data_IF_028478895746
#
_entry.id   IF_028478895746
#
_cell.length_a   1.000
_cell.length_b   1.000
_cell.length_c   1.000
_cell.angle_alpha   90.00
_cell.angle_beta   90.00
_cell.angle_gamma   90.00
#
_symmetry.space_group_name_H-M   'P 1'
#
loop_
_entity.id
_entity.type
_entity.pdbx_description
1 polymer ?
#
# COMPACT_ATOMS: atom_id res chain seq x y z
N UNK A 1 -25.06 21.24 -5.16
CA UNK A 1 -24.38 19.72 -5.95
C UNK A 1 -22.51 20.26 -5.26
N UNK A 2 -21.64 18.76 -4.69
CA UNK A 2 -20.72 19.52 -4.44
C UNK A 2 -19.70 19.21 -5.28
N UNK A 3 -18.98 19.89 -5.73
CA UNK A 3 -17.91 19.87 -6.81
C UNK A 3 -16.80 19.85 -6.03
N UNK A 4 -15.95 18.66 -6.86
CA UNK A 4 -14.68 18.60 -6.51
C UNK A 4 -13.53 19.20 -7.74
N UNK A 5 -12.12 19.23 -7.13
CA UNK A 5 -11.28 19.78 -8.53
C UNK A 5 -10.69 18.44 -8.77
N UNK A 6 -10.68 17.39 -8.43
CA UNK A 6 -10.46 16.03 -8.67
C UNK A 6 -11.07 14.47 -8.25
N UNK A 7 -10.98 14.19 -9.40
CA UNK A 7 -12.20 12.40 -9.55
C UNK A 7 -10.40 11.80 -9.21
N UNK A 8 -10.87 10.94 -8.46
CA UNK A 8 -9.17 9.95 -8.22
C UNK A 8 -9.84 8.64 -8.19
N UNK A 9 -9.64 8.02 -9.14
CA UNK A 9 -10.06 6.40 -9.44
C UNK A 9 -9.62 5.39 -8.77
N UNK A 10 -9.16 5.26 -7.63
CA UNK A 10 -8.36 3.80 -7.22
C UNK A 10 -7.87 4.43 -5.74
N UNK A 11 -7.86 3.55 -4.87
CA UNK A 11 -7.68 4.02 -3.52
C UNK A 11 -6.46 3.21 -3.17
N UNK A 12 -5.32 3.04 -4.46
CA UNK A 12 -4.28 2.57 -3.95
C UNK A 12 -2.89 3.75 -3.76
N UNK A 13 -2.18 3.35 -2.91
CA UNK A 13 -0.83 4.54 -2.62
C UNK A 13 -0.41 5.49 -3.53
N UNK A 14 -0.43 5.11 -5.17
CA UNK A 14 -0.63 6.02 -5.67
C UNK A 14 -2.25 7.39 -5.78
N UNK A 15 -3.07 6.64 -6.07
CA UNK A 15 -3.88 7.72 -5.56
C UNK A 15 -4.18 8.42 -4.49
N UNK A 16 -3.83 7.92 -2.99
CA UNK A 16 -3.44 8.08 -1.75
C UNK A 16 -2.40 9.43 -1.59
N UNK A 17 -1.08 9.33 -2.51
CA UNK A 17 -0.15 10.28 -2.20
C UNK A 17 -0.54 11.48 -3.38
N UNK A 18 -1.51 11.05 -4.17
CA UNK A 18 -2.24 12.27 -5.45
C UNK A 18 -3.34 12.91 -4.16
N UNK A 19 -3.94 12.56 -3.76
CA UNK A 19 -4.90 13.28 -2.87
C UNK A 19 -4.39 14.19 -1.82
N UNK A 20 -3.02 13.32 -1.27
CA UNK A 20 -2.93 14.16 -0.01
C UNK A 20 -1.30 15.00 -0.12
N UNK A 21 -1.44 15.00 -1.58
CA UNK A 21 -0.36 16.36 -1.67
C UNK A 21 -1.62 17.87 -2.90
N UNK A 22 -2.59 16.92 -3.07
CA UNK A 22 -3.23 17.78 -3.73
C UNK A 22 -4.16 18.68 -2.55
N UNK A 23 -4.52 17.76 -1.43
CA UNK A 23 -5.49 18.12 -0.42
C UNK A 23 -4.30 19.42 0.33
N UNK A 24 -3.39 19.33 0.36
CA UNK A 24 -2.52 20.42 1.33
C UNK A 24 -1.78 22.01 0.23
N UNK A 25 -2.11 21.68 -1.00
CA UNK A 25 -2.55 22.74 -1.90
C UNK A 25 -3.76 23.27 -1.83
N UNK A 26 -4.74 22.94 -1.22
CA UNK A 26 -6.07 23.33 -0.94
C UNK A 26 -7.03 23.17 -2.08
N UNK A 27 -6.63 21.84 -2.50
CA UNK A 27 -7.55 21.35 -3.95
C UNK A 27 -8.63 20.66 -3.02
N UNK A 28 -9.40 19.79 -3.37
CA UNK A 28 -10.85 19.07 -3.25
C UNK A 28 -10.75 17.74 -3.90
N UNK A 29 -10.35 16.86 -3.20
CA UNK A 29 -10.79 14.90 -4.06
C UNK A 29 -11.93 14.80 -3.38
N UNK A 30 -12.49 13.66 -4.50
CA UNK A 30 -13.15 12.20 -4.55
C UNK A 30 -12.52 11.51 -5.08
N UNK A 31 -12.38 10.54 -4.10
CA UNK A 31 -11.73 9.49 -4.70
C UNK A 31 -12.77 8.31 -4.03
N UNK A 32 -12.52 7.12 -5.38
CA UNK A 32 -13.58 5.72 -5.64
C UNK A 32 -12.59 4.69 -5.88
N UNK A 33 -13.02 3.55 -5.44
CA UNK A 33 -12.39 2.52 -5.68
C UNK A 33 -13.55 1.32 -6.28
N UNK A 34 -13.65 0.47 -6.65
CA UNK A 34 -14.29 -0.93 -6.78
C UNK A 34 -14.15 -1.75 -5.70
N UNK A 35 -13.29 -2.09 -4.59
CA UNK A 35 -12.96 -2.57 -3.78
C UNK A 35 -13.35 -2.03 -2.54
N UNK A 36 -14.05 -3.13 -1.06
CA UNK A 36 -14.32 -2.41 -0.11
C UNK A 36 -13.67 -2.09 0.93
N UNK A 37 -12.07 -1.56 0.08
CA UNK A 37 -11.51 -1.54 1.41
C UNK A 37 -10.34 -0.53 0.96
N UNK A 38 -9.57 0.62 1.44
CA UNK A 38 -8.17 1.47 0.75
C UNK A 38 -6.95 0.34 1.10
N UNK A 39 -6.46 1.12 0.08
CA UNK A 39 -4.81 0.39 0.49
C UNK A 39 -4.80 -0.39 -1.05
N UNK A 40 -5.26 -0.29 -1.83
CA UNK A 40 -4.90 -1.17 -3.04
C UNK A 40 -4.93 -2.51 -2.99
N UNK A 41 -3.18 -2.45 -3.70
CA UNK A 41 -2.45 -3.78 -3.67
C UNK A 41 -1.51 -4.30 -2.27
N UNK A 42 -1.23 -2.76 -1.58
CA UNK A 42 -0.48 -2.93 -0.81
C UNK A 42 -1.79 -3.30 0.94
N UNK A 43 -2.99 -3.95 0.94
CA UNK A 43 -3.79 -3.92 1.54
C UNK A 43 -3.35 -5.31 2.80
N UNK A 44 -3.56 -5.10 3.68
CA UNK A 44 -3.22 -6.35 4.99
C UNK A 44 -4.08 -6.01 5.26
N UNK A 45 -4.67 -7.05 5.91
CA UNK A 45 -5.75 -7.62 6.99
C UNK A 45 -5.10 -8.39 8.26
N UNK A 46 -5.34 -8.40 9.33
CA UNK A 46 -5.27 -9.02 10.45
C UNK A 46 -6.30 -10.19 10.49
N UNK A 47 -6.05 -11.93 10.24
CA UNK A 47 -6.87 -12.87 10.51
C UNK A 47 -6.45 -13.26 11.37
N UNK A 48 -7.16 -13.80 12.71
CA UNK A 48 -6.91 -14.70 13.61
C UNK A 48 -5.43 -14.26 14.18
N UNK A 49 -5.34 -13.16 14.43
CA UNK A 49 -3.72 -12.45 14.49
C UNK A 49 -2.46 -12.13 14.03
N UNK A 50 -2.73 -13.07 12.47
CA UNK A 50 -1.60 -12.79 11.69
C UNK A 50 -2.14 -12.02 10.31
N UNK A 51 -1.08 -11.45 9.97
CA UNK A 51 -1.22 -10.00 9.14
C UNK A 51 -1.13 -10.71 8.52
N UNK A 52 -1.89 -10.54 6.93
CA UNK A 52 -2.33 -11.32 5.86
C UNK A 52 -2.07 -10.14 4.64
N UNK A 53 -1.19 -10.44 3.63
CA UNK A 53 -1.14 -9.75 2.39
C UNK A 53 -2.02 -9.85 1.36
N UNK A 54 -3.15 -9.28 1.36
CA UNK A 54 -4.39 -9.99 0.60
C UNK A 54 -3.98 -10.49 -1.05
N UNK A 55 -2.88 -9.43 -1.51
CA UNK A 55 -2.56 -9.57 -2.67
C UNK A 55 -1.00 -9.38 -3.35
N UNK A 56 -0.42 -10.30 -2.00
CA UNK A 56 0.97 -10.78 -2.27
C UNK A 56 1.27 -9.44 -1.30
N UNK A 57 2.63 -10.27 -0.84
CA UNK A 57 3.80 -9.69 -0.03
C UNK A 57 4.41 -8.12 -0.78
N UNK A 58 3.64 -7.15 -0.25
CA UNK A 58 4.06 -5.59 -0.48
C UNK A 58 5.27 -5.00 0.44
N UNK A 59 6.66 -5.56 0.68
CA UNK A 59 7.52 -4.68 1.65
C UNK A 59 7.93 -3.28 0.44
N UNK A 60 8.18 -2.56 1.52
CA UNK A 60 8.26 -1.30 1.21
C UNK A 60 9.80 -0.82 0.76
N UNK A 61 10.33 -0.47 -0.23
CA UNK A 61 12.03 -1.03 -0.46
C UNK A 61 12.36 0.62 -1.47
N UNK A 62 13.18 1.24 -0.66
CA UNK A 62 13.69 2.51 -1.73
C UNK A 62 14.92 2.75 -1.35
N UNK A 63 15.99 3.33 -2.66
CA UNK A 63 17.39 3.86 -2.54
C UNK A 63 17.66 5.32 -2.17
N UNK A 64 16.07 6.14 -2.42
CA UNK A 64 16.15 7.38 -2.33
C UNK A 64 15.51 7.75 -0.96
N UNK A 65 16.60 8.83 -0.63
CA UNK A 65 16.28 9.24 1.12
C UNK A 65 15.14 10.24 0.69
N UNK A 66 14.69 11.25 -0.44
CA UNK A 66 13.39 12.06 -0.51
C UNK A 66 12.11 10.61 -0.21
N UNK A 67 12.09 9.64 -0.86
CA UNK A 67 10.93 9.19 -0.67
C UNK A 67 10.96 8.52 0.29
N UNK A 68 12.09 7.58 1.12
CA UNK A 68 12.41 7.37 2.83
C UNK A 68 11.38 8.47 3.42
N UNK A 69 12.04 9.74 3.48
CA UNK A 69 11.64 10.73 4.39
C UNK A 69 10.30 10.67 4.39
N UNK A 70 9.73 11.04 3.22
CA UNK A 70 8.26 11.14 2.94
C UNK A 70 7.49 10.22 3.54
N UNK A 71 7.83 8.75 2.89
CA UNK A 71 6.76 8.15 4.09
C UNK A 71 7.26 7.46 5.37
N UNK A 72 8.27 7.75 5.87
CA UNK A 72 8.48 7.99 7.22
C UNK A 72 7.25 9.02 8.38
N UNK A 73 6.98 9.75 7.53
CA UNK A 73 5.21 10.52 7.70
C UNK A 73 4.66 10.41 8.50
N UNK A 74 4.02 9.04 7.78
CA UNK A 74 3.01 8.50 7.65
C UNK A 74 2.99 7.21 8.26
N UNK A 75 3.72 6.12 8.57
CA UNK A 75 4.13 5.24 9.13
C UNK A 75 5.44 5.00 9.93
N UNK A 76 5.66 4.47 10.51
CA UNK A 76 6.88 3.49 11.18
C UNK A 76 7.19 2.35 10.37
N UNK A 77 7.90 1.71 9.77
CA UNK A 77 8.54 0.88 8.93
C UNK A 77 9.66 0.00 10.23
N UNK A 78 9.27 -1.42 10.10
CA UNK A 78 10.19 -2.26 10.93
C UNK A 78 11.35 -2.75 10.28
N UNK A 79 12.28 -3.42 9.98
CA UNK A 79 13.23 -3.95 9.89
C UNK A 79 13.31 -5.73 9.37
N UNK A 80 11.68 -5.61 8.85
CA UNK A 80 10.94 -7.17 8.26
C UNK A 80 12.48 -7.08 7.20
N UNK A 81 12.61 -8.81 7.56
CA UNK A 81 13.08 -9.76 6.25
C UNK A 81 12.32 -10.31 5.88
N UNK A 82 11.96 -10.12 4.40
CA UNK A 82 11.17 -11.30 3.02
C UNK A 82 11.25 -11.97 2.82
N UNK A 83 11.34 -13.57 3.37
CA UNK A 83 11.70 -14.62 3.07
C UNK A 83 10.78 -15.75 2.75
N UNK A 84 10.17 -15.46 1.56
CA UNK A 84 8.77 -16.60 1.20
C UNK A 84 9.28 -17.38 1.22
N UNK A 85 8.52 -18.61 1.12
CA UNK A 85 8.33 -20.09 1.00
C UNK A 85 6.97 -20.48 0.13
N UNK A 86 7.73 -21.12 -1.12
CA UNK A 86 6.47 -21.79 -2.16
C UNK A 86 6.44 -23.38 -1.67
N UNK A 87 4.99 -23.93 -1.69
CA UNK A 87 4.99 -25.28 -1.59
C UNK A 87 4.32 -25.62 -3.36
N UNK A 88 5.29 -26.38 -3.69
CA UNK A 88 4.80 -26.91 -4.85
C UNK A 88 4.68 -28.93 -4.98
N UNK A 89 3.83 -29.37 -5.16
CA UNK A 89 3.76 -30.89 -5.01
C UNK A 89 4.07 -31.38 -3.74
N UNK A 90 3.72 -30.80 -2.88
CA UNK A 90 3.77 -31.00 -1.19
C UNK A 90 5.47 -30.79 -0.69
N UNK A 91 5.98 -30.52 -1.58
CA UNK A 91 7.36 -29.92 -1.30
C UNK A 91 7.63 -28.10 -1.09
N UNK A 92 8.50 -27.99 0.20
CA UNK A 92 8.78 -26.58 0.36
C UNK A 92 9.81 -26.12 -0.13
N UNK A 93 9.70 -25.07 -0.53
CA UNK A 93 11.37 -24.09 -1.58
C UNK A 93 10.85 -22.63 -0.72
N UNK A 94 12.47 -22.35 -0.67
CA UNK A 94 12.70 -21.13 -0.44
C UNK A 94 12.70 -20.22 -1.79
N UNK A 95 12.26 -18.53 -1.61
CA UNK A 95 12.24 -17.73 -2.61
C UNK A 95 13.32 -17.28 -2.14
N UNK A 96 13.72 -16.38 -3.12
CA UNK A 96 13.82 -17.00 -4.53
C UNK A 96 14.56 -18.13 -4.73
N UNK A 97 14.57 -18.96 -5.50
CA UNK A 97 15.17 -20.19 -6.24
C UNK A 97 16.74 -19.57 -6.60
#
# INVERSE_FOLDING_TARGET
MKKYDYLIVGAGLFGAVFAHEASRRGKTCLVIDKRNHIGGNIYTEEVEGIQVHRYGAHIFHTSRKQVWDYINQFAEFNHFVNSPIAIYKDELYNLPF
#
